data_IF_912720957857
#
_entry.id   IF_912720957857
#
_cell.length_a   1.000
_cell.length_b   1.000
_cell.length_c   1.000
_cell.angle_alpha   90.00
_cell.angle_beta   90.00
_cell.angle_gamma   90.00
#
_symmetry.space_group_name_H-M   'P 1'
#
loop_
_entity.id
_entity.type
_entity.pdbx_description
1 polymer ?
#
# COMPACT_ATOMS: atom_id res chain seq x y z
N UNK A 1 -15.44 3.50 5.71
CA UNK A 1 -15.37 2.81 6.86
C UNK A 1 -15.76 1.40 7.32
N UNK A 2 -17.21 0.84 6.77
CA UNK A 2 -17.59 -0.15 6.75
C UNK A 2 -16.96 -1.08 6.35
N UNK A 3 -15.95 -0.56 4.45
CA UNK A 3 -15.67 -1.26 3.91
C UNK A 3 -13.99 -1.75 4.48
N UNK A 4 -13.44 -0.85 5.18
CA UNK A 4 -12.19 -1.37 6.00
C UNK A 4 -12.05 -2.21 7.07
N UNK A 5 -13.32 -1.76 7.91
CA UNK A 5 -13.45 -3.10 8.60
C UNK A 5 -13.85 -4.33 8.45
N UNK A 6 -14.75 -4.54 7.52
CA UNK A 6 -14.88 -5.85 6.36
C UNK A 6 -13.95 -6.24 5.82
N UNK A 7 -13.01 -6.06 5.58
CA UNK A 7 -11.76 -6.12 4.91
C UNK A 7 -10.58 -6.62 6.08
N UNK A 8 -10.88 -5.57 6.94
CA UNK A 8 -10.01 -6.72 8.40
C UNK A 8 -10.41 -8.04 8.80
N UNK A 9 -11.72 -8.02 8.98
CA UNK A 9 -12.52 -9.05 9.22
C UNK A 9 -11.86 -9.92 8.21
N UNK A 10 -12.51 -10.34 7.53
CA UNK A 10 -12.10 -11.05 6.10
C UNK A 10 -10.64 -11.84 6.20
N UNK A 11 -9.95 -10.50 6.39
CA UNK A 11 -8.56 -10.71 6.56
C UNK A 11 -7.70 -11.93 7.88
N UNK A 12 -8.76 -11.45 8.93
CA UNK A 12 -8.64 -11.91 10.51
C UNK A 12 -8.92 -13.69 9.94
N UNK A 13 -10.28 -14.21 9.14
CA UNK A 13 -10.71 -15.17 9.22
C UNK A 13 -9.94 -15.93 8.30
N UNK A 14 -9.31 -15.27 6.99
CA UNK A 14 -8.55 -15.79 6.50
C UNK A 14 -7.37 -16.09 7.02
N UNK A 15 -6.58 -15.75 7.54
CA UNK A 15 -5.44 -16.21 8.32
C UNK A 15 -5.45 -16.91 9.36
N UNK A 16 -6.74 -17.30 9.90
CA UNK A 16 -7.16 -17.84 11.25
C UNK A 16 -7.54 -19.53 10.31
N UNK A 17 -7.66 -19.50 9.11
CA UNK A 17 -8.22 -20.66 8.64
C UNK A 17 -6.88 -21.12 7.33
N UNK A 18 -6.02 -20.70 7.13
CA UNK A 18 -4.99 -20.96 6.84
C UNK A 18 -3.61 -21.24 7.75
N UNK A 19 -4.01 -20.48 8.90
CA UNK A 19 -3.53 -21.59 10.44
C UNK A 19 -3.46 -22.59 10.29
N UNK A 20 -5.70 -23.01 10.73
CA UNK A 20 -5.98 -24.28 10.48
C UNK A 20 -5.25 -25.37 9.22
N UNK A 21 -5.54 -24.92 8.56
CA UNK A 21 -4.77 -25.62 7.24
C UNK A 21 -3.68 -26.00 7.27
N UNK A 22 -2.54 -25.18 7.42
CA UNK A 22 -0.74 -25.37 7.39
C UNK A 22 -0.95 -26.69 8.89
N UNK A 23 -1.71 -25.72 10.19
CA UNK A 23 -1.62 -26.75 11.67
C UNK A 23 -1.82 -28.28 11.02
N UNK A 24 -3.14 -29.04 10.08
CA UNK A 24 -3.11 -30.21 9.44
C UNK A 24 -1.95 -30.70 8.46
N UNK A 25 -2.06 -29.58 8.10
CA UNK A 25 -0.24 -29.99 7.05
C UNK A 25 1.27 -30.68 8.02
N UNK A 26 1.17 -29.81 8.93
CA UNK A 26 2.49 -30.44 9.44
C UNK A 26 2.26 -31.89 10.29
N UNK A 27 1.38 -32.29 10.05
CA UNK A 27 1.23 -34.38 10.86
C UNK A 27 0.95 -34.93 9.53
N UNK A 28 1.00 -35.94 9.22
CA UNK A 28 0.64 -36.82 8.15
C UNK A 28 -0.91 -37.29 8.78
N UNK A 29 -0.90 -37.96 10.18
CA UNK A 29 -2.15 -38.67 10.84
C UNK A 29 -3.20 -37.30 11.02
N UNK A 30 -2.60 -36.13 11.26
CA UNK A 30 -3.72 -35.00 11.35
C UNK A 30 -4.12 -34.57 9.33
N UNK A 31 -3.69 -34.44 8.46
CA UNK A 31 -3.70 -34.41 7.37
C UNK A 31 -4.68 -35.45 6.86
N UNK A 32 -4.36 -36.37 7.46
CA UNK A 32 -5.35 -37.71 6.93
C UNK A 32 -6.62 -37.80 7.67
N UNK A 33 -7.00 -37.08 8.80
CA UNK A 33 -7.79 -37.19 9.57
C UNK A 33 -8.77 -35.92 9.08
N UNK A 34 -8.27 -34.40 8.70
CA UNK A 34 -8.51 -33.74 8.38
C UNK A 34 -9.79 -34.14 6.81
N UNK A 35 -8.64 -34.65 5.69
CA UNK A 35 -9.46 -35.18 4.83
C UNK A 35 -10.66 -35.61 4.84
N UNK A 36 -10.67 -37.16 6.47
CA UNK A 36 -11.79 -37.80 6.20
C UNK A 36 -12.73 -36.64 6.72
N UNK A 37 -12.62 -35.69 7.36
CA UNK A 37 -13.85 -34.65 7.97
C UNK A 37 -14.33 -33.61 6.86
N UNK A 38 -15.72 -34.04 7.31
CA UNK A 38 -16.87 -32.95 6.79
C UNK A 38 -16.08 -31.41 7.04
N UNK A 39 -15.09 -31.16 7.72
CA UNK A 39 -14.78 -30.01 7.78
C UNK A 39 -14.07 -29.41 6.34
N UNK A 40 -12.90 -30.65 5.95
CA UNK A 40 -12.35 -30.27 4.32
C UNK A 40 -13.24 -30.01 3.42
N UNK A 41 -14.70 -30.33 3.28
CA UNK A 41 -15.39 -29.82 2.59
C UNK A 41 -16.05 -28.48 2.85
N UNK A 42 -15.94 -28.06 4.16
CA UNK A 42 -16.58 -26.71 4.53
C UNK A 42 -15.37 -25.65 4.69
N UNK A 43 -13.90 -26.17 4.57
CA UNK A 43 -12.64 -25.32 5.27
C UNK A 43 -12.05 -24.54 3.41
N UNK A 44 -12.16 -25.84 3.08
CA UNK A 44 -11.26 -25.56 1.08
C UNK A 44 -12.16 -24.26 0.95
N UNK A 45 -13.64 -24.70 0.26
CA UNK A 45 -14.28 -23.81 -0.11
C UNK A 45 -14.25 -22.67 0.63
N UNK A 46 -14.56 -22.34 1.70
CA UNK A 46 -14.55 -21.40 2.69
C UNK A 46 -13.47 -20.05 2.22
N UNK A 47 -11.69 -20.84 2.25
CA UNK A 47 -11.08 -20.49 1.89
C UNK A 47 -10.87 -19.52 0.54
N UNK A 48 -11.18 -20.47 -0.45
CA UNK A 48 -11.30 -19.66 -1.89
C UNK A 48 -12.69 -18.47 -1.92
N UNK A 49 -13.74 -18.88 -1.06
CA UNK A 49 -14.53 -17.61 -0.92
C UNK A 49 -14.57 -16.40 -0.28
N UNK A 50 -13.01 -16.19 0.58
CA UNK A 50 -12.66 -15.38 1.28
C UNK A 50 -11.60 -14.21 0.55
N UNK A 51 -10.70 -15.41 -0.17
CA UNK A 51 -10.14 -15.08 -1.18
C UNK A 51 -10.73 -14.10 -2.69
N UNK A 52 -12.14 -14.62 -2.72
CA UNK A 52 -13.02 -14.00 -3.63
C UNK A 52 -13.29 -12.82 -3.49
N UNK A 53 -14.13 -12.57 -2.52
CA UNK A 53 -14.65 -11.40 -1.21
C UNK A 53 -13.42 -10.73 -1.39
N UNK A 54 -12.52 -10.68 -1.08
CA UNK A 54 -10.84 -9.90 -1.25
C UNK A 54 -10.41 -9.14 -2.64
N UNK A 55 -10.65 -10.14 -3.63
CA UNK A 55 -10.78 -9.92 -4.54
C UNK A 55 -11.97 -8.48 -5.19
N UNK A 56 -13.20 -9.16 -5.01
CA UNK A 56 -14.26 -8.01 -4.77
C UNK A 56 -13.85 -6.60 -4.05
N UNK A 57 -13.56 -6.93 -3.37
CA UNK A 57 -13.31 -5.86 -2.42
C UNK A 57 -12.03 -5.04 -3.10
N UNK A 58 -10.75 -5.10 -3.53
CA UNK A 58 -9.60 -4.55 -3.61
C UNK A 58 -10.38 -4.20 -5.28
N UNK A 59 -11.24 -4.92 -6.44
CA UNK A 59 -11.94 -4.26 -7.24
C UNK A 59 -12.58 -3.22 -6.81
N UNK A 60 -13.29 -3.24 -5.98
CA UNK A 60 -14.05 -1.87 -5.63
C UNK A 60 -13.00 -0.58 -4.95
N UNK A 61 -12.41 -0.77 -4.43
CA UNK A 61 -11.30 0.46 -4.21
C UNK A 61 -10.74 0.75 -5.12
N UNK A 62 -10.50 -0.40 -6.14
CA UNK A 62 -9.93 0.14 -7.36
C UNK A 62 -11.33 1.00 -8.35
N UNK A 63 -12.13 0.96 -8.05
CA UNK A 63 -13.03 1.83 -8.63
C UNK A 63 -13.42 2.74 -8.65
N UNK A 64 -13.36 2.84 -6.70
CA UNK A 64 -13.68 4.30 -5.76
C UNK A 64 -12.09 5.30 -5.93
N UNK A 65 -11.41 4.25 -6.24
CA UNK A 65 -9.58 4.88 -6.19
C UNK A 65 -9.74 6.37 -7.27
N UNK A 66 -9.54 7.74 -6.31
CA UNK A 66 -9.23 8.86 -6.73
C UNK A 66 -7.95 8.88 -7.61
N UNK A 67 -7.23 7.67 -7.33
CA UNK A 67 -5.54 7.70 -7.59
C UNK A 67 -5.55 6.28 -8.29
N UNK A 68 -5.68 5.64 -9.30
CA UNK A 68 -5.61 4.69 -9.92
C UNK A 68 -3.99 4.63 -10.28
N UNK A 69 -3.50 4.08 -9.37
CA UNK A 69 -1.60 3.75 -9.43
C UNK A 69 -1.35 2.99 -9.78
N UNK A 70 -0.68 1.99 -10.38
CA UNK A 70 0.28 0.57 -10.50
C UNK A 70 -0.25 -0.06 -9.20
N UNK A 71 0.32 0.43 -8.01
CA UNK A 71 0.09 -0.70 -6.67
C UNK A 71 -1.14 -0.93 -6.66
N UNK A 72 -2.50 0.07 -6.72
CA UNK A 72 -4.11 -0.55 -7.17
C UNK A 72 -4.20 -1.78 -8.09
N UNK A 73 -3.48 -1.25 -9.19
CA UNK A 73 -3.96 -2.18 -10.31
C UNK A 73 -2.80 -3.65 -10.23
N UNK A 74 -1.70 -3.58 -9.83
CA UNK A 74 -1.19 -4.65 -9.65
C UNK A 74 -1.98 -5.53 -8.66
N UNK A 75 -2.27 -5.01 -7.33
CA UNK A 75 -3.06 -5.49 -6.29
C UNK A 75 -4.55 -6.23 -6.40
N UNK A 76 -5.40 -5.65 -7.84
CA UNK A 76 -6.40 -5.95 -8.19
C UNK A 76 -6.36 -7.32 -8.58
N UNK A 77 -5.21 -7.04 -10.41
CA UNK A 77 -4.63 -8.26 -10.68
C UNK A 77 -4.43 -9.40 -10.13
N UNK A 78 -3.33 -9.30 -8.98
CA UNK A 78 -2.78 -10.44 -8.44
C UNK A 78 -3.85 -10.77 -7.36
N UNK A 79 -4.56 -10.48 -6.68
CA UNK A 79 -6.09 -10.85 -6.04
C UNK A 79 -6.74 -11.63 -6.93
N UNK A 80 -6.91 -10.97 -8.14
CA UNK A 80 -7.83 -11.83 -8.95
C UNK A 80 -7.71 -13.46 -9.78
N UNK A 81 -6.13 -13.09 -9.71
CA UNK A 81 -5.25 -14.54 -10.56
C UNK A 81 -5.47 -15.40 -9.43
N UNK A 82 -5.09 -14.65 -7.72
CA UNK A 82 -4.89 -15.71 -6.62
C UNK A 82 -6.04 -16.23 -6.30
N UNK A 83 -7.39 -15.56 -6.31
CA UNK A 83 -8.69 -16.22 -6.25
C UNK A 83 -9.18 -17.11 -7.06
N UNK A 84 -9.08 -16.80 -8.39
CA UNK A 84 -9.22 -18.13 -9.71
C UNK A 84 -8.46 -19.25 -9.21
N UNK A 85 -7.49 -18.79 -9.43
CA UNK A 85 -5.91 -20.11 -8.96
C UNK A 85 -6.70 -20.88 -7.67
N UNK A 86 -6.35 -20.76 -6.50
CA UNK A 86 -7.23 -20.63 -5.49
C UNK A 86 -8.11 -21.59 -5.30
N UNK A 87 -9.32 -20.52 -5.73
CA UNK A 87 -10.76 -21.38 -6.05
C UNK A 87 -10.66 -22.77 -6.88
N UNK A 88 -10.33 -22.61 -8.23
CA UNK A 88 -9.99 -23.74 -8.81
C UNK A 88 -9.50 -25.18 -7.93
N UNK A 89 -8.09 -24.83 -7.09
CA UNK A 89 -7.67 -26.17 -6.08
C UNK A 89 -8.51 -25.97 -5.61
N UNK A 90 -9.30 -25.41 -4.68
CA UNK A 90 -9.47 -25.49 -3.09
C UNK A 90 -11.15 -26.46 -3.46
N UNK A 91 -11.78 -25.80 -4.46
CA UNK A 91 -13.16 -26.48 -4.64
C UNK A 91 -13.12 -27.06 -5.65
N UNK A 92 -11.81 -27.59 -6.38
CA UNK A 92 -11.51 -28.82 -7.15
C UNK A 92 -11.70 -29.74 -6.59
N UNK A 93 -10.48 -29.17 -4.73
CA UNK A 93 -10.34 -30.70 -4.00
C UNK A 93 -11.27 -31.45 -3.57
N UNK A 94 -12.28 -30.52 -3.10
CA UNK A 94 -13.62 -30.06 -1.92
C UNK A 94 -14.55 -31.71 -3.00
N UNK A 95 -14.44 -31.40 -4.26
CA UNK A 95 -15.03 -31.56 -5.34
C UNK A 95 -15.21 -33.16 -5.77
N UNK A 96 -13.54 -33.42 -6.15
CA UNK A 96 -12.40 -34.47 -6.56
C UNK A 96 -12.91 -35.39 -5.31
N UNK A 97 -12.90 -35.01 -4.08
CA UNK A 97 -12.76 -35.92 -2.96
C UNK A 97 -14.59 -36.35 -2.53
N UNK A 98 -15.60 -35.78 -3.09
CA UNK A 98 -17.00 -36.01 -3.12
C UNK A 98 -17.28 -36.95 -3.99
N UNK A 99 -16.49 -36.84 -5.37
CA UNK A 99 -17.21 -37.50 -6.28
C UNK A 99 -16.11 -38.66 -6.87
N UNK A 100 -15.05 -39.35 -5.83
CA UNK A 100 -13.79 -40.24 -5.88
C UNK A 100 -13.22 -39.57 -7.38
N UNK A 101 -12.95 -38.83 -7.50
CA UNK A 101 -11.65 -38.52 -8.89
C UNK A 101 -10.69 -38.14 -8.21
N UNK A 102 -9.68 -38.52 -8.67
CA UNK A 102 -8.27 -37.90 -8.90
C UNK A 102 -8.25 -36.42 -9.29
N UNK A 103 -7.61 -35.19 -8.54
CA UNK A 103 -7.61 -34.12 -8.87
C UNK A 103 -5.66 -33.69 -8.68
N UNK A 104 -5.46 -34.05 -9.25
CA UNK A 104 -3.81 -34.43 -9.34
C UNK A 104 -3.28 -32.71 -9.42
N UNK A 105 -4.04 -31.86 -10.54
CA UNK A 105 -3.58 -30.51 -10.87
C UNK A 105 -3.71 -29.94 -9.87
N UNK A 106 -4.92 -30.37 -8.66
CA UNK A 106 -4.79 -29.18 -7.31
C UNK A 106 -4.31 -28.64 -6.88
N UNK A 107 -3.38 -29.37 -5.72
CA UNK A 107 -2.24 -29.05 -5.61
C UNK A 107 -0.85 -27.87 -6.37
N UNK A 108 -1.16 -27.90 -7.55
CA UNK A 108 -0.47 -27.24 -8.59
C UNK A 108 -1.80 -25.90 -8.72
N UNK A 109 -2.35 -25.41 -8.86
CA UNK A 109 -3.07 -24.46 -9.04
C UNK A 109 -2.78 -23.63 -7.39
N UNK A 110 -3.05 -24.25 -6.48
CA UNK A 110 -2.61 -23.78 -5.20
C UNK A 110 -1.24 -23.66 -5.11
N UNK A 111 -0.21 -23.91 -5.18
CA UNK A 111 0.91 -23.72 -5.55
C UNK A 111 1.04 -22.31 -6.14
N UNK A 112 0.51 -22.27 -7.90
CA UNK A 112 0.50 -21.43 -8.47
C UNK A 112 0.32 -20.09 -8.12
N UNK A 113 -1.19 -19.97 -7.36
CA UNK A 113 -1.57 -19.02 -6.68
C UNK A 113 -0.67 -18.37 -5.43
N UNK A 114 -0.13 -19.63 -4.83
CA UNK A 114 1.28 -18.58 -3.98
C UNK A 114 2.50 -18.16 -4.80
N UNK A 115 2.67 -18.40 -6.08
CA UNK A 115 4.18 -17.93 -7.01
C UNK A 115 3.68 -17.07 -7.19
N UNK A 116 2.28 -16.79 -7.62
CA UNK A 116 1.63 -15.32 -8.15
C UNK A 116 1.54 -13.91 -6.83
N UNK A 117 1.13 -14.58 -5.70
CA UNK A 117 1.70 -13.47 -4.65
C UNK A 117 2.66 -13.54 -4.05
N UNK A 118 3.60 -14.46 -4.49
CA UNK A 118 4.78 -14.48 -3.90
C UNK A 118 5.58 -12.89 -4.30
N UNK A 119 5.83 -13.31 -6.01
CA UNK A 119 6.04 -12.36 -7.09
C UNK A 119 5.60 -10.95 -6.90
N UNK A 120 4.04 -11.11 -6.67
CA UNK A 120 3.67 -9.39 -5.96
C UNK A 120 4.11 -8.63 -5.11
N UNK A 121 4.45 -9.70 -4.11
CA UNK A 121 5.09 -9.40 -2.72
C UNK A 121 6.70 -8.73 -2.85
N UNK A 122 7.57 -9.43 -3.63
CA UNK A 122 8.52 -9.08 -4.13
C UNK A 122 8.35 -7.89 -5.20
N UNK A 123 7.84 -7.64 -6.22
CA UNK A 123 7.88 -6.44 -6.88
C UNK A 123 7.58 -5.40 -6.03
N UNK A 124 6.21 -5.38 -5.16
CA UNK A 124 5.93 -4.55 -4.23
C UNK A 124 7.14 -3.99 -3.15
N UNK A 125 7.96 -4.98 -2.68
CA UNK A 125 9.22 -4.75 -2.34
C UNK A 125 10.05 -4.30 -2.45
N UNK A 126 10.90 -4.72 -3.56
CA UNK A 126 11.40 -3.65 -4.34
C UNK A 126 11.15 -2.32 -5.07
N UNK A 127 10.08 -2.01 -4.97
CA UNK A 127 9.61 -1.20 -5.58
C UNK A 127 9.43 0.11 -4.90
N UNK A 128 8.44 -0.23 -3.14
CA UNK A 128 9.21 0.21 -1.91
C UNK A 128 10.32 0.88 -1.67
N UNK A 129 11.46 -0.25 -2.00
CA UNK A 129 12.89 0.15 -1.31
C UNK A 129 13.31 1.18 -2.80
N UNK A 130 12.85 1.25 -3.39
CA UNK A 130 13.18 2.56 -4.57
C UNK A 130 12.80 3.62 -4.15
N UNK A 131 11.13 3.61 -3.89
CA UNK A 131 10.64 4.85 -3.36
C UNK A 131 11.46 5.65 -2.56
N UNK A 132 12.01 4.53 -1.55
CA UNK A 132 12.54 5.05 -0.39
C UNK A 132 14.44 5.57 -0.59
N UNK A 133 14.71 5.14 -1.64
CA UNK A 133 15.99 5.33 -2.41
C UNK A 133 16.03 7.12 -2.82
N UNK A 134 14.60 7.21 -3.87
CA UNK A 134 14.24 8.45 -4.65
C UNK A 134 13.65 9.45 -3.59
N UNK A 135 13.82 9.17 -2.28
CA UNK A 135 13.12 10.32 -1.33
C UNK A 135 13.73 10.43 -0.67
N UNK A 136 13.87 11.77 0.26
CA UNK A 136 14.80 12.61 0.90
C UNK A 136 15.30 11.74 2.43
N UNK A 137 16.72 11.65 2.38
CA UNK A 137 17.09 11.24 3.92
C UNK A 137 16.66 11.93 4.55
N UNK A 138 16.14 10.76 5.77
CA UNK A 138 15.95 11.42 7.07
C UNK A 138 14.32 11.90 6.82
N UNK A 139 13.35 11.72 5.99
CA UNK A 139 11.84 12.14 5.76
C UNK A 139 11.17 11.20 5.81
N UNK A 140 9.91 11.52 6.23
CA UNK A 140 8.76 10.73 6.85
C UNK A 140 8.16 9.86 5.56
N UNK A 141 8.54 10.34 4.50
CA UNK A 141 8.02 9.56 3.56
C UNK A 141 8.98 8.78 2.98
N UNK A 142 10.34 8.58 2.81
CA UNK A 142 11.16 7.93 3.16
C UNK A 142 11.11 6.56 3.99
N UNK A 143 10.71 6.81 5.20
CA UNK A 143 11.00 6.03 6.00
C UNK A 143 9.41 5.18 6.16
N UNK A 144 8.34 6.24 5.97
CA UNK A 144 6.88 5.19 5.54
C UNK A 144 7.07 3.93 4.35
N UNK A 145 7.87 3.82 3.14
CA UNK A 145 8.35 3.01 2.60
C UNK A 145 9.18 2.20 2.82
N UNK A 146 9.82 2.70 3.46
CA UNK A 146 10.95 1.30 4.62
C UNK A 146 10.70 0.71 5.41
N UNK A 147 9.42 0.83 5.77
CA UNK A 147 8.37 0.52 6.60
C UNK A 147 7.86 -0.69 5.69
N UNK A 148 7.06 -0.29 4.18
CA UNK A 148 6.33 -0.84 3.38
C UNK A 148 7.03 -1.80 2.90
N UNK A 149 8.16 -2.24 2.91
CA UNK A 149 9.35 -2.71 1.80
C UNK A 149 9.22 -4.10 3.05
N UNK A 150 9.45 -3.35 4.31
CA UNK A 150 9.60 -4.53 5.34
C UNK A 150 8.55 -5.22 5.90
N UNK A 151 7.81 -5.00 5.70
CA UNK A 151 6.31 -5.61 5.50
C UNK A 151 5.71 -6.40 4.30
N UNK A 152 6.02 -6.11 3.13
CA UNK A 152 6.37 -6.67 1.70
C UNK A 152 7.29 -8.09 1.80
N UNK A 153 8.55 -7.81 2.39
CA UNK A 153 9.62 -8.87 2.57
C UNK A 153 9.43 -9.48 4.32
N UNK A 154 8.53 -9.63 4.93
CA UNK A 154 7.75 -10.63 5.78
C UNK A 154 6.65 -11.51 5.32
N UNK A 155 6.18 -10.54 4.22
CA UNK A 155 4.78 -11.04 3.19
C UNK A 155 5.67 -12.28 2.66
N UNK A 156 6.75 -12.03 2.01
CA UNK A 156 7.63 -12.98 1.08
C UNK A 156 8.05 -14.11 2.08
N UNK A 157 8.42 -14.10 3.51
CA UNK A 157 8.65 -15.11 3.98
C UNK A 157 7.59 -16.23 4.28
N UNK A 158 6.73 -15.31 4.72
CA UNK A 158 5.53 -16.18 4.96
C UNK A 158 5.19 -17.39 3.71
N UNK A 159 5.16 -16.31 2.80
CA UNK A 159 4.57 -17.54 1.14
C UNK A 159 5.54 -18.51 1.17
N UNK A 160 6.53 -17.99 0.97
CA UNK A 160 7.90 -19.33 0.99
C UNK A 160 7.65 -20.47 1.85
N UNK A 161 7.68 -19.76 2.85
CA UNK A 161 7.20 -21.17 3.93
C UNK A 161 5.52 -22.03 3.23
N UNK A 162 4.71 -21.24 3.33
CA UNK A 162 3.54 -21.58 2.69
C UNK A 162 3.61 -22.45 1.32
N UNK A 163 4.78 -22.23 0.02
CA UNK A 163 5.25 -22.90 -0.55
C UNK A 163 5.93 -24.14 -0.51
N UNK A 164 6.95 -23.94 0.39
CA UNK A 164 7.93 -25.36 1.17
C UNK A 164 7.02 -25.80 1.58
N UNK A 165 5.50 -25.64 1.95
CA UNK A 165 4.62 -26.42 2.73
C UNK A 165 3.64 -27.47 1.63
N UNK A 166 3.62 -26.15 1.18
CA UNK A 166 2.50 -27.32 -0.43
C UNK A 166 3.76 -28.05 -1.09
N UNK A 167 4.95 -27.74 -1.28
CA UNK A 167 5.70 -28.55 -2.23
C UNK A 167 5.62 -29.69 -1.45
N UNK A 168 6.08 -29.99 -0.34
CA UNK A 168 6.77 -31.23 0.24
C UNK A 168 5.65 -31.87 1.17
N UNK A 169 4.64 -31.08 0.97
CA UNK A 169 2.99 -31.96 1.94
C UNK A 169 2.31 -32.35 1.08
N UNK A 170 2.25 -31.84 -0.32
CA UNK A 170 1.53 -31.76 -1.45
C UNK A 170 1.54 -32.73 -2.84
N UNK A 171 2.81 -31.65 -3.39
CA UNK A 171 3.04 -32.29 -4.52
C UNK A 171 4.25 -33.26 -4.41
N UNK A 172 5.29 -33.35 -3.71
CA UNK A 172 6.22 -34.47 -3.24
C UNK A 172 6.63 -34.77 -1.88
N UNK A 173 5.81 -35.56 -1.41
CA UNK A 173 5.34 -36.07 -0.06
C UNK A 173 6.71 -37.11 0.43
N UNK A 174 8.16 -37.13 -0.12
CA UNK A 174 9.38 -37.40 -0.01
C UNK A 174 9.51 -37.19 1.16
N UNK A 175 9.97 -35.84 2.06
CA UNK A 175 10.15 -35.78 3.32
C UNK A 175 9.18 -35.52 4.11
N UNK A 176 8.57 -35.98 4.90
CA UNK A 176 7.34 -35.31 5.71
C UNK A 176 7.92 -34.42 6.63
N UNK A 177 9.13 -34.68 7.34
CA UNK A 177 10.11 -33.90 8.26
C UNK A 177 9.95 -32.47 7.92
N UNK A 178 10.71 -31.98 6.28
CA UNK A 178 10.56 -31.20 5.75
C UNK A 178 9.43 -30.51 5.71
N UNK A 179 8.24 -30.98 5.01
CA UNK A 179 6.74 -30.15 5.00
C UNK A 179 6.46 -29.73 6.30
N UNK A 180 6.23 -30.63 7.23
CA UNK A 180 6.14 -30.49 8.84
C UNK A 180 6.82 -29.01 9.30
N UNK A 181 8.44 -29.02 9.06
CA UNK A 181 8.91 -27.55 9.37
C UNK A 181 8.59 -26.36 8.74
N UNK A 182 8.26 -26.35 7.47
CA UNK A 182 7.29 -25.34 6.24
C UNK A 182 6.59 -25.08 7.00
N UNK A 183 5.74 -25.80 7.35
CA UNK A 183 4.06 -25.91 7.44
C UNK A 183 3.88 -24.85 8.95
N UNK A 184 4.65 -25.57 9.82
CA UNK A 184 4.70 -25.39 11.56
C UNK A 184 5.67 -23.15 11.52
N UNK A 185 6.62 -23.51 10.35
CA UNK A 185 7.02 -22.14 9.94
C UNK A 185 6.01 -20.64 9.96
N UNK A 186 4.82 -21.29 8.50
CA UNK A 186 3.98 -20.56 7.84
C UNK A 186 2.92 -20.50 9.50
N UNK A 187 2.30 -21.34 10.57
CA UNK A 187 1.62 -21.27 11.14
C UNK A 187 2.15 -19.63 11.84
N UNK A 188 3.37 -19.71 12.53
CA UNK A 188 4.11 -19.11 13.07
C UNK A 188 4.39 -17.60 12.78
N UNK A 189 4.45 -17.24 11.76
CA UNK A 189 4.61 -16.53 10.69
C UNK A 189 3.31 -15.60 11.04
N UNK A 190 2.32 -16.37 10.45
CA UNK A 190 0.62 -15.96 10.67
C UNK A 190 0.51 -15.61 12.21
N UNK A 191 0.49 -16.35 12.97
CA UNK A 191 0.37 -15.72 14.32
C UNK A 191 1.55 -14.53 14.39
N UNK A 192 2.48 -14.58 14.28
CA UNK A 192 3.58 -13.30 14.17
C UNK A 192 2.58 -12.05 13.86
N UNK A 193 1.65 -12.20 12.39
CA UNK A 193 0.78 -11.10 11.88
C UNK A 193 -0.29 -10.53 12.71
N UNK A 194 -0.82 -11.80 12.90
CA UNK A 194 -2.00 -11.12 13.82
C UNK A 194 -1.68 -10.88 15.09
N UNK A 195 -0.31 -11.54 15.97
CA UNK A 195 -0.23 -10.26 17.49
C UNK A 195 0.31 -9.03 16.98
N UNK A 196 1.28 -9.07 15.81
CA UNK A 196 1.84 -7.67 15.34
C UNK A 196 0.25 -6.79 15.28
N UNK A 197 -0.31 -7.44 14.23
CA UNK A 197 -1.58 -6.53 14.02
C UNK A 197 -2.65 -5.85 15.34
N UNK A 198 -2.59 -6.49 16.70
CA UNK A 198 -3.38 -6.55 17.80
C UNK A 198 -2.41 -5.61 18.93
N UNK A 199 -1.17 -5.72 18.37
CA UNK A 199 -0.44 -4.83 19.76
C UNK A 199 -0.69 -3.78 19.63
N UNK A 200 -0.26 -3.08 20.64
CA UNK A 200 -0.91 -1.29 20.88
C UNK A 200 0.08 -0.40 20.01
N UNK A 201 0.11 0.68 19.63
CA UNK A 201 0.61 1.87 18.92
C UNK A 201 1.83 1.63 19.68
N UNK A 202 1.97 2.20 20.76
CA UNK A 202 3.03 2.74 21.93
C UNK A 202 4.30 1.28 21.86
N UNK A 203 3.70 0.21 21.53
CA UNK A 203 4.73 -0.83 21.61
C UNK A 203 5.45 -1.67 20.24
N UNK A 204 4.26 -0.82 19.25
CA UNK A 204 4.48 -0.89 17.93
C UNK A 204 6.04 0.21 17.82
N UNK A 205 5.74 1.26 18.42
CA UNK A 205 6.73 2.26 18.19
C UNK A 205 7.99 2.47 18.77
N UNK A 206 7.75 1.69 19.64
CA UNK A 206 8.99 1.13 20.45
C UNK A 206 10.34 0.09 19.54
N UNK A 207 9.30 -1.23 18.96
CA UNK A 207 9.53 -1.98 18.38
C UNK A 207 10.60 -1.36 17.00
N UNK A 208 9.79 -0.08 16.77
CA UNK A 208 10.36 0.67 15.39
C UNK A 208 11.37 1.33 15.46
N UNK A 209 11.38 2.17 16.81
CA UNK A 209 12.71 2.68 17.18
C UNK A 209 13.63 1.69 17.49
N UNK A 210 13.77 0.68 17.93
CA UNK A 210 14.35 -0.40 18.19
C UNK A 210 15.64 -0.92 16.81
N UNK A 211 14.51 -1.12 16.13
CA UNK A 211 14.75 -1.40 14.80
C UNK A 211 15.36 -0.49 13.75
N UNK A 212 15.37 0.94 14.31
CA UNK A 212 15.76 2.35 13.30
C UNK A 212 14.62 2.78 12.69
N UNK A 213 13.11 1.97 12.62
CA UNK A 213 12.59 2.45 11.81
C UNK A 213 11.24 3.39 12.70
N UNK A 214 12.02 3.97 13.41
CA UNK A 214 11.01 5.31 13.74
C UNK A 214 11.13 6.36 12.83
N UNK A 215 9.83 6.82 12.09
CA UNK A 215 9.12 8.18 11.43
C UNK A 215 10.11 9.11 12.04
N UNK A 216 10.92 10.26 11.65
CA UNK A 216 11.61 11.21 12.06
C UNK A 216 10.24 12.35 12.29
N UNK A 217 10.54 13.33 13.50
CA UNK A 217 9.74 14.42 13.48
C UNK A 217 9.29 15.26 12.64
N UNK A 218 8.71 16.24 13.29
CA UNK A 218 8.12 17.35 12.01
C UNK A 218 9.58 18.00 11.55
N UNK A 219 9.78 18.38 12.63
CA UNK A 219 11.33 19.40 12.04
C UNK A 219 12.54 18.91 11.33
N UNK A 220 12.35 17.79 11.66
CA UNK A 220 13.63 16.44 11.29
C UNK A 220 12.96 16.44 9.63
N UNK A 221 11.80 16.10 9.23
CA UNK A 221 11.46 15.93 8.30
C UNK A 221 10.91 17.17 7.04
N UNK A 222 11.12 18.10 7.82
CA UNK A 222 11.05 19.91 7.01
C UNK A 222 12.46 19.85 6.66
N UNK A 223 13.63 19.78 7.36
CA UNK A 223 14.77 19.97 6.90
C UNK A 223 15.18 19.15 6.15
N UNK A 224 15.00 18.18 6.14
CA UNK A 224 15.38 16.93 5.30
C UNK A 224 14.76 17.05 3.94
N UNK A 225 13.14 18.05 3.73
CA UNK A 225 13.01 18.37 2.37
C UNK A 225 13.43 19.35 1.81
N UNK A 226 13.17 20.28 2.94
CA UNK A 226 14.02 21.72 2.63
C UNK A 226 16.09 21.52 1.91
N UNK A 227 16.75 20.79 2.61
CA UNK A 227 17.83 20.39 1.94
C UNK A 227 17.53 20.02 0.55
N UNK A 228 16.85 19.27 0.32
CA UNK A 228 16.52 18.73 -1.11
C UNK A 228 16.05 19.95 -2.15
N UNK A 229 15.29 20.61 -2.05
CA UNK A 229 14.41 21.49 -2.42
C UNK A 229 15.45 22.67 -3.31
N UNK A 230 16.58 22.65 -1.60
CA UNK A 230 17.60 24.05 -2.37
C UNK A 230 19.10 23.09 -2.54
N UNK A 231 18.47 21.63 -3.27
CA UNK A 231 19.88 21.31 -3.97
C UNK A 231 20.01 22.02 -5.47
N UNK A 232 21.70 23.05 -5.46
CA UNK A 232 21.59 23.71 -6.69
C UNK A 232 22.02 22.14 -7.86
N UNK A 233 21.12 23.05 -8.99
CA UNK A 233 21.30 21.84 -10.08
C UNK A 233 22.53 21.98 -10.87
N UNK A 234 23.69 22.63 -10.37
CA UNK A 234 24.64 22.73 -10.68
C UNK A 234 26.00 22.39 -10.75
N UNK A 235 26.17 21.22 -9.16
CA UNK A 235 27.23 20.36 -9.12
C UNK A 235 27.33 19.31 -10.57
N UNK A 236 28.16 19.14 -10.77
CA UNK A 236 28.73 18.23 -12.21
C UNK A 236 28.11 17.02 -12.00
N UNK A 237 27.27 16.50 -12.16
CA UNK A 237 26.52 15.36 -12.03
C UNK A 237 25.59 15.55 -13.11
N UNK A 238 26.11 14.14 -13.92
CA UNK A 238 25.12 14.00 -15.18
C UNK A 238 23.66 14.41 -14.83
N UNK A 239 22.88 14.62 -15.90
CA UNK A 239 21.62 14.56 -15.31
C UNK A 239 20.89 14.88 -14.05
N UNK A 240 20.00 15.35 -13.82
CA UNK A 240 19.45 15.77 -12.12
C UNK A 240 19.41 14.17 -11.64
N UNK A 241 19.74 13.91 -10.74
CA UNK A 241 19.92 12.38 -10.12
C UNK A 241 18.61 11.53 -10.12
N UNK A 242 18.50 11.15 -10.99
CA UNK A 242 16.64 10.36 -11.59
C UNK A 242 16.03 11.31 -11.58
N UNK A 243 15.00 11.43 -12.45
CA UNK A 243 13.89 11.96 -12.71
C UNK A 243 12.54 11.13 -11.30
N UNK A 244 12.73 11.35 -10.57
CA UNK A 244 11.64 11.12 -9.92
C UNK A 244 10.33 10.29 -10.78
N UNK A 245 10.78 9.14 -10.30
CA UNK A 245 9.19 8.34 -11.15
C UNK A 245 7.80 7.86 -10.34
N UNK A 246 8.57 7.85 -9.28
CA UNK A 246 7.86 6.82 -8.34
C UNK A 246 7.58 7.56 -7.12
N UNK A 247 8.56 8.66 -6.76
CA UNK A 247 8.27 9.66 -5.88
C UNK A 247 7.87 11.30 -6.43
N UNK A 248 7.66 12.07 -5.35
CA UNK A 248 7.31 13.51 -5.45
C UNK A 248 7.85 14.15 -4.30
N UNK A 249 8.03 15.39 -4.92
CA UNK A 249 8.60 15.97 -3.84
C UNK A 249 7.15 16.23 -2.32
N UNK A 250 7.29 16.43 -0.92
CA UNK A 250 6.33 16.25 -0.04
C UNK A 250 6.20 17.86 0.23
N UNK A 251 5.84 19.07 -0.44
CA UNK A 251 5.26 20.07 -0.16
C UNK A 251 4.73 20.61 1.34
N UNK A 252 3.95 19.36 1.82
CA UNK A 252 3.42 19.22 3.24
C UNK A 252 4.08 19.22 3.90
N UNK A 253 5.52 18.73 4.35
CA UNK A 253 6.47 18.58 5.31
C UNK A 253 7.05 20.00 5.55
N UNK A 254 7.29 21.18 4.58
CA UNK A 254 8.27 22.05 4.46
C UNK A 254 7.30 23.31 5.20
N UNK A 255 5.62 23.25 4.93
CA UNK A 255 4.54 24.26 4.72
C UNK A 255 4.06 24.06 6.37
N UNK A 256 4.26 22.86 7.23
CA UNK A 256 4.21 22.67 8.54
C UNK A 256 5.03 23.73 9.49
N UNK A 257 6.64 23.55 9.03
CA UNK A 257 7.17 24.47 9.80
C UNK A 257 7.38 25.69 9.29
N UNK A 258 6.74 25.93 8.64
CA UNK A 258 6.90 27.98 8.00
C UNK A 258 6.22 28.62 8.37
N UNK A 259 6.66 30.10 8.62
CA UNK A 259 5.72 30.86 8.72
C UNK A 259 4.56 31.09 7.94
N UNK A 260 3.36 31.92 8.17
CA UNK A 260 2.21 32.01 6.90
C UNK A 260 2.68 32.66 5.89
N UNK A 261 3.59 33.90 5.79
CA UNK A 261 3.71 34.51 4.83
C UNK A 261 5.04 33.64 3.92
N UNK A 262 6.15 33.39 4.28
CA UNK A 262 6.74 32.29 3.51
C UNK A 262 6.24 31.32 3.08
N UNK A 263 5.26 30.44 3.35
CA UNK A 263 4.86 29.65 2.85
C UNK A 263 3.60 29.94 1.83
N UNK A 264 2.80 30.78 2.10
CA UNK A 264 2.31 31.56 1.08
C UNK A 264 3.27 32.36 -0.14
N UNK A 265 4.14 32.77 -0.04
CA UNK A 265 5.07 32.94 -1.24
C UNK A 265 6.20 31.59 -2.45
N UNK A 266 6.35 30.69 -0.61
CA UNK A 266 6.76 29.69 -1.33
C UNK A 266 5.46 28.72 -2.42
N UNK A 267 4.72 28.27 -1.96
CA UNK A 267 3.81 27.59 -2.43
C UNK A 267 3.13 28.31 -3.69
N UNK A 268 3.19 29.95 -4.25
CA UNK A 268 2.62 30.48 -4.94
C UNK A 268 3.85 30.54 -5.94
N UNK A 269 4.89 30.58 -5.71
CA UNK A 269 6.15 30.51 -6.48
C UNK A 269 6.31 28.64 -6.82
N UNK A 270 5.91 28.13 -6.48
CA UNK A 270 5.95 26.32 -7.20
C UNK A 270 4.64 26.12 -7.75
N UNK A 271 3.91 26.87 -7.62
CA UNK A 271 2.48 26.62 -8.43
C UNK A 271 2.44 27.57 -10.10
N UNK A 272 3.35 28.97 -9.47
CA UNK A 272 2.87 29.30 -11.28
C UNK A 272 4.11 28.64 -11.69
N UNK A 273 5.31 28.41 -11.01
CA UNK A 273 6.51 27.44 -11.88
C UNK A 273 6.08 26.18 -12.74
N UNK A 274 5.17 25.73 -11.73
CA UNK A 274 4.72 24.74 -12.22
C UNK A 274 3.57 24.94 -13.40
N UNK A 275 2.65 25.62 -13.16
CA UNK A 275 1.93 26.15 -14.35
C UNK A 275 2.21 26.80 -15.85
N UNK A 276 3.82 27.19 -15.46
CA UNK A 276 4.37 27.65 -16.82
C UNK A 276 4.88 26.44 -17.70
N UNK A 277 5.33 25.09 -16.92
CA UNK A 277 6.03 24.17 -17.37
C UNK A 277 4.95 23.42 -18.27
N UNK A 278 3.20 23.45 -17.65
CA UNK A 278 2.48 22.64 -17.78
C UNK A 278 1.80 23.50 -19.37
N UNK A 279 1.53 24.51 -19.10
CA UNK A 279 1.05 25.25 -20.01
C UNK A 279 1.95 25.30 -21.47
N UNK A 280 3.21 24.86 -21.41
CA UNK A 280 3.92 24.59 -22.75
C UNK A 280 3.71 23.48 -23.15
N UNK A 281 2.99 22.10 -23.21
CA UNK A 281 2.31 21.41 -22.90
C UNK A 281 1.18 21.13 -23.98
N UNK A 282 1.18 19.80 -24.50
CA UNK A 282 -0.15 19.97 -25.73
C UNK A 282 -1.30 20.97 -24.82
N UNK A 283 -1.82 21.43 -25.21
CA UNK A 283 -3.11 22.00 -24.70
C UNK A 283 -4.60 21.08 -25.08
N UNK A 284 -4.27 20.57 -25.80
CA UNK A 284 -5.80 19.25 -26.25
C UNK A 284 -5.26 17.88 -24.93
N UNK A 285 -4.88 18.02 -24.75
CA UNK A 285 -4.25 16.76 -23.13
C UNK A 285 -5.58 17.05 -22.46
N UNK A 286 -6.48 16.50 -21.87
CA UNK A 286 -7.50 16.57 -20.98
C UNK A 286 -6.65 16.64 -19.78
N UNK A 287 -5.94 15.64 -19.19
CA UNK A 287 -4.93 15.43 -18.05
C UNK A 287 -3.98 16.87 -17.61
N UNK A 288 -3.71 17.19 -18.43
CA UNK A 288 -2.68 18.31 -18.54
C UNK A 288 -3.77 19.38 -18.58
N UNK A 289 -4.66 19.99 -18.91
CA UNK A 289 -6.16 20.69 -18.73
C UNK A 289 -6.62 20.58 -17.13
N UNK A 290 -6.77 19.46 -16.98
CA UNK A 290 -7.32 19.53 -15.21
C UNK A 290 -6.40 19.79 -14.32
N UNK A 291 -5.23 19.77 -14.60
CA UNK A 291 -4.22 19.77 -14.01
C UNK A 291 -3.80 21.84 -13.88
N UNK A 292 -3.90 21.97 -14.71
CA UNK A 292 -4.01 23.60 -15.02
C UNK A 292 -5.01 24.13 -14.46
N UNK A 293 -6.48 23.77 -14.59
CA UNK A 293 -7.26 24.23 -13.81
C UNK A 293 -7.17 24.15 -12.42
N UNK A 294 -7.17 22.74 -12.04
CA UNK A 294 -6.91 22.58 -10.26
C UNK A 294 -5.67 23.53 -9.75
N UNK A 295 -4.45 23.40 -10.78
CA UNK A 295 -3.21 24.97 -10.02
C UNK A 295 -4.15 26.14 -9.99
N UNK A 296 -4.66 26.31 -11.35
CA UNK A 296 -5.05 27.88 -11.11
C UNK A 296 -6.19 28.18 -10.02
N UNK A 297 -7.29 27.24 -9.81
CA UNK A 297 -8.26 27.06 -8.71
C UNK A 297 -7.28 27.38 -7.40
N UNK A 298 -6.53 26.29 -7.35
CA UNK A 298 -5.26 26.47 -6.06
C UNK A 298 -4.61 27.39 -5.37
N UNK A 299 -4.19 28.40 -6.88
CA UNK A 299 -3.58 29.48 -6.94
C UNK A 299 -4.72 30.71 -6.54
N UNK A 300 -6.01 30.56 -6.77
CA UNK A 300 -6.98 31.92 -5.86
C UNK A 300 -7.29 31.57 -4.60
N UNK A 301 -7.15 30.11 -4.28
CA UNK A 301 -7.50 29.93 -2.84
C UNK A 301 -6.15 30.63 -1.95
N UNK A 302 -5.09 30.51 -2.74
CA UNK A 302 -3.66 30.99 -1.82
C UNK A 302 -3.65 32.88 -1.81
N UNK A 303 -4.27 33.39 -3.24
CA UNK A 303 -4.40 34.82 -2.92
C UNK A 303 -5.70 35.30 -2.46
N UNK A 304 -6.54 34.28 -2.13
CA UNK A 304 -8.00 35.37 -1.51
C UNK A 304 -7.96 34.56 -0.62
N UNK A 305 -7.77 33.53 0.15
CA UNK A 305 -8.35 33.30 1.67
C UNK A 305 -9.50 31.87 1.42
N UNK A 306 -10.05 31.76 0.18
CA UNK A 306 -10.88 31.25 -0.07
C UNK A 306 -11.10 29.79 0.41
N UNK A 307 -12.22 29.48 1.65
CA UNK A 307 -12.48 27.78 1.46
C UNK A 307 -12.10 27.15 0.61
N UNK A 308 -11.75 25.65 0.27
CA UNK A 308 -11.64 24.74 -0.65
C UNK A 308 -12.05 23.29 -0.22
N UNK A 309 -12.64 22.75 -1.03
CA UNK A 309 -12.68 21.17 -0.11
C UNK A 309 -12.45 20.18 -1.40
N UNK A 310 -11.17 19.36 -0.95
CA UNK A 310 -10.60 18.47 -1.16
C UNK A 310 -12.09 17.20 -2.27
N UNK A 311 -13.21 17.04 -1.52
CA UNK A 311 -14.16 16.45 -2.33
C UNK A 311 -14.85 17.34 -3.15
N UNK A 312 -14.86 18.04 -3.26
CA UNK A 312 -15.36 19.00 -4.70
C UNK A 312 -14.56 18.78 -5.19
N UNK A 313 -13.28 19.30 -5.40
CA UNK A 313 -12.02 19.64 -7.08
C UNK A 313 -12.12 18.18 -7.10
N UNK A 314 -11.79 16.79 -6.23
CA UNK A 314 -11.84 15.51 -6.57
C UNK A 314 -12.83 15.30 -8.19
N UNK A 315 -13.81 15.61 -7.38
CA UNK A 315 -15.01 15.76 -8.90
C UNK A 315 -14.69 16.23 -9.80
N UNK A 316 -14.81 17.86 -9.64
CA UNK A 316 -14.76 18.81 -10.78
C UNK A 316 -13.18 18.69 -11.39
N UNK A 317 -11.86 18.08 -11.32
CA UNK A 317 -10.60 18.04 -12.13
C UNK A 317 -10.54 16.38 -11.46
N UNK A 318 -10.79 15.40 -12.03
CA UNK A 318 -11.11 14.20 -11.32
C UNK A 318 -9.48 13.69 -11.69
N UNK A 319 -9.28 13.86 -13.10
CA UNK A 319 -7.96 13.83 -14.15
C UNK A 319 -6.65 14.22 -13.40
N UNK A 320 -6.82 15.48 -12.98
CA UNK A 320 -5.28 16.25 -12.11
C UNK A 320 -5.03 14.99 -10.78
N UNK A 321 -5.51 14.43 -10.29
CA UNK A 321 -5.07 13.81 -9.28
C UNK A 321 -4.60 12.21 -9.42
N UNK A 322 -4.40 11.78 -10.80
CA UNK A 322 -4.19 10.64 -11.67
C UNK A 322 -2.38 10.84 -11.24
N UNK A 323 -1.74 9.99 -10.92
CA UNK A 323 -0.75 9.30 -11.08
C UNK A 323 0.20 7.89 -11.14
N UNK A 324 -0.08 7.53 -12.67
CA UNK A 324 -0.08 5.88 -12.69
C UNK A 324 1.44 5.45 -11.25
N UNK A 325 2.61 6.30 -11.94
CA UNK A 325 3.55 5.74 -11.11
C UNK A 325 3.87 6.04 -9.43
N UNK A 326 3.47 6.84 -9.01
CA UNK A 326 3.57 7.93 -7.82
C UNK A 326 2.55 7.27 -7.12
N UNK A 327 2.57 7.62 -6.02
CA UNK A 327 1.45 7.55 -5.09
C UNK A 327 0.43 8.19 -4.79
N UNK A 328 1.27 9.56 -4.82
CA UNK A 328 0.61 10.73 -5.23
C UNK A 328 0.76 11.82 -6.18
N UNK A 329 -0.06 12.32 -7.32
CA UNK A 329 1.14 13.42 -8.06
C UNK A 329 1.42 14.15 -7.60
N UNK A 330 2.21 15.10 -8.36
CA UNK A 330 3.19 16.44 -7.82
C UNK A 330 1.87 17.27 -7.65
N UNK A 331 0.95 17.61 -8.49
CA UNK A 331 -0.56 18.33 -7.99
C UNK A 331 -1.28 18.17 -7.23
N UNK A 332 -1.38 16.92 -6.56
CA UNK A 332 -2.02 16.61 -5.56
C UNK A 332 -1.03 16.66 -4.09
N UNK A 333 0.35 16.85 -4.16
CA UNK A 333 1.42 17.26 -3.48
C UNK A 333 0.97 18.59 -2.90
N UNK A 334 1.18 19.34 -3.99
CA UNK A 334 0.93 20.68 -4.09
C UNK A 334 -0.44 21.10 -3.39
N UNK A 335 -1.37 20.58 -3.80
CA UNK A 335 -3.11 20.70 -3.50
C UNK A 335 -2.73 20.52 -1.59
N UNK A 336 -2.30 19.51 -1.38
CA UNK A 336 -2.29 19.53 0.09
C UNK A 336 -1.46 19.84 0.63
N UNK A 337 -0.15 20.92 0.44
CA UNK A 337 0.10 21.76 0.84
C UNK A 337 -0.73 22.62 1.22
N UNK A 338 -1.09 23.23 0.22
CA UNK A 338 -2.16 24.42 0.35
C UNK A 338 -3.50 24.28 1.50
N UNK A 339 -3.69 22.85 1.56
CA UNK A 339 -4.63 23.20 2.71
C UNK A 339 -4.69 23.08 4.14
N UNK A 340 -3.26 22.54 4.13
CA UNK A 340 -2.50 22.80 5.23
C UNK A 340 -2.12 24.57 5.60
N UNK A 341 -1.87 25.06 4.61
CA UNK A 341 -1.84 26.49 4.43
C UNK A 341 -3.11 27.40 5.23
N UNK A 342 -4.35 26.96 4.84
CA UNK A 342 -5.59 27.36 4.71
C UNK A 342 -5.87 27.14 6.22
N UNK A 343 -5.17 25.28 6.87
CA UNK A 343 -5.54 25.67 7.99
C UNK A 343 -4.78 26.57 9.23
N UNK A 344 -3.57 26.40 8.83
CA UNK A 344 -3.15 27.51 9.46
C UNK A 344 -3.80 29.35 9.31
N UNK A 345 -4.23 29.55 8.25
CA UNK A 345 -4.94 30.97 8.16
C UNK A 345 -6.26 30.60 9.12
N UNK A 346 -7.24 29.67 8.94
CA UNK A 346 -8.05 29.89 9.87
C UNK A 346 -7.94 29.12 11.54
N UNK A 347 -6.78 28.60 12.30
CA UNK A 347 -6.32 29.15 13.60
C UNK A 347 -5.95 30.31 13.73
N UNK A 348 -5.03 30.84 12.84
CA UNK A 348 -4.47 32.36 13.13
C UNK A 348 -5.94 33.13 13.36
N UNK A 349 -6.82 33.23 12.64
CA UNK A 349 -8.27 34.17 12.19
C UNK A 349 -9.19 33.72 13.88
N UNK A 350 -8.92 32.44 13.96
CA UNK A 350 -9.69 32.45 15.08
C UNK A 350 -8.79 32.63 16.61
N UNK A 351 -7.29 32.82 16.96
CA UNK A 351 -6.42 33.21 17.64
C UNK A 351 -6.58 34.17 17.91
N UNK A 352 -6.63 35.50 16.53
CA UNK A 352 -6.75 36.86 16.84
C UNK A 352 -8.20 37.64 16.73
N UNK A 353 -9.08 36.83 17.03
CA UNK A 353 -10.88 37.16 17.24
C UNK A 353 -11.00 36.40 18.47
N UNK A 354 -9.69 35.78 19.48
CA UNK A 354 -10.09 35.63 21.06
C UNK A 354 -8.83 36.33 21.52
N UNK A 355 -9.24 38.02 21.94
CA UNK A 355 -8.41 38.53 23.06
C UNK A 355 -9.82 39.55 23.48
N UNK A 356 -11.10 38.90 24.23
CA UNK A 356 -11.36 39.51 24.85
C UNK A 356 -12.02 38.51 25.65
N UNK A 357 -11.73 38.55 27.38
CA UNK A 357 -12.40 38.71 28.26
C UNK A 357 -11.19 38.54 29.40
#
# INVERSE_FOLDING_TARGET
MFVNQLQKAITYLRETQEIALFLTMADVRLATAFRASPLFYITLPFIGFLLTINALINGYQLAQANNRNFDRWVLFITSVMCAVLASISLYGGALSAFFNFNFAAGPWFFFSSLIVALSHQLVMSGLNLLRAFESPKDSVQRMHYLQAAFNNLFGVTFLLSALGAVTFVLLFPVIPAVGAAFSITAVLFTACDILWRITPNELKQLIKGWLHLRKPNVHQDAIANQKEFHRPQDSKEIEPNHHRMFTCYDYSALIRTMDLEQATAFLSGAIQEKLKRLEHHDSKNKVIKDKIDLLTATLKVITHAESVSKKELLKKYPLAFQSFWAEKGDVEHLFNAVLILQGKHYFNNATSISPTI
#
